data_IF_648880329345
#
_entry.id   IF_648880329345
#
_cell.length_a   1.000
_cell.length_b   1.000
_cell.length_c   1.000
_cell.angle_alpha   90.00
_cell.angle_beta   90.00
_cell.angle_gamma   90.00
#
_symmetry.space_group_name_H-M   'P 1'
#
loop_
_entity.id
_entity.type
_entity.pdbx_description
1 polymer ?
#
# COMPACT_ATOMS: atom_id res chain seq x y z
N UNK A 1 24.07 3.81 17.79
CA UNK A 1 23.85 3.53 16.24
C UNK A 1 22.33 4.18 16.59
N UNK A 2 21.14 4.83 16.27
CA UNK A 2 19.70 5.19 16.64
C UNK A 2 18.84 4.52 15.81
N UNK A 3 18.43 3.45 16.52
CA UNK A 3 16.97 3.02 15.92
C UNK A 3 15.88 3.82 15.69
N UNK A 4 15.69 3.81 14.41
CA UNK A 4 14.48 4.42 13.50
C UNK A 4 13.17 3.68 14.39
N UNK A 5 11.92 4.14 14.67
CA UNK A 5 10.96 3.95 14.77
C UNK A 5 10.01 4.25 13.82
N UNK A 6 9.16 3.55 13.12
CA UNK A 6 7.75 3.35 12.91
C UNK A 6 6.66 3.05 13.55
N UNK A 7 6.15 3.84 13.60
CA UNK A 7 4.58 3.29 14.25
C UNK A 7 3.45 3.43 13.53
N UNK A 8 2.61 2.26 13.44
CA UNK A 8 1.01 2.40 12.96
C UNK A 8 -0.09 2.74 13.74
N UNK A 9 -0.60 3.43 13.98
CA UNK A 9 -1.78 4.12 14.60
C UNK A 9 -3.42 3.49 14.60
N UNK A 10 -3.79 3.16 15.26
CA UNK A 10 -4.82 2.60 15.09
C UNK A 10 -5.81 3.47 16.16
N UNK A 11 -7.02 3.97 15.66
CA UNK A 11 -7.78 4.40 16.37
C UNK A 11 -9.21 3.82 17.48
N UNK A 12 -8.86 3.91 18.65
CA UNK A 12 -9.50 2.85 19.66
C UNK A 12 -10.76 2.16 19.27
N UNK A 13 -11.27 3.14 18.41
CA UNK A 13 -12.77 2.95 17.71
C UNK A 13 -12.47 1.97 16.22
N UNK A 14 -11.58 1.95 16.07
CA UNK A 14 -10.92 1.75 14.90
C UNK A 14 -10.46 0.01 14.79
N UNK A 15 -10.89 -0.35 15.70
CA UNK A 15 -10.25 -2.18 16.19
C UNK A 15 -11.33 -2.83 15.12
N UNK A 16 -11.79 -2.97 13.82
CA UNK A 16 -13.04 -3.57 12.65
C UNK A 16 -11.40 -4.56 12.16
N UNK A 17 -11.23 -6.01 11.69
CA UNK A 17 -10.21 -6.49 11.22
C UNK A 17 -9.96 -5.45 10.30
N UNK A 18 -10.71 -5.04 8.96
CA UNK A 18 -10.07 -4.39 7.69
C UNK A 18 -9.51 -3.33 8.11
N UNK A 19 -9.97 -2.25 8.84
CA UNK A 19 -9.31 -0.85 9.51
C UNK A 19 -7.90 -1.46 9.54
N UNK A 20 -7.18 -2.59 10.44
CA UNK A 20 -5.99 -3.23 10.85
C UNK A 20 -5.41 -3.55 9.35
N UNK A 21 -6.22 -4.37 8.90
CA UNK A 21 -5.74 -4.50 7.48
C UNK A 21 -4.84 -3.14 6.54
N UNK A 22 -5.77 -1.97 6.23
CA UNK A 22 -6.07 -1.22 5.58
C UNK A 22 -4.22 -0.09 6.04
N UNK A 23 -4.18 -0.38 7.73
CA UNK A 23 -2.99 0.41 7.77
C UNK A 23 -1.41 -0.62 7.99
N UNK A 24 -1.89 -2.13 7.82
CA UNK A 24 -1.04 -2.73 7.70
C UNK A 24 -0.13 -2.65 5.80
N UNK A 25 -1.31 -2.44 4.95
CA UNK A 25 -0.98 -2.32 4.23
C UNK A 25 -0.50 -0.97 3.63
N UNK A 26 -0.83 -0.05 4.40
CA UNK A 26 0.69 1.44 4.26
C UNK A 26 1.73 0.95 4.53
N UNK A 27 1.97 0.59 5.91
CA UNK A 27 3.16 0.39 6.15
C UNK A 27 3.85 -0.86 5.38
N UNK A 28 3.30 -1.45 4.64
CA UNK A 28 3.84 -2.31 3.57
C UNK A 28 4.35 -1.92 1.96
N UNK A 29 3.87 -0.47 2.21
CA UNK A 29 3.91 0.62 0.77
C UNK A 29 2.76 0.98 -0.25
N UNK A 30 1.66 0.55 0.23
CA UNK A 30 0.85 1.01 -0.18
C UNK A 30 -0.08 2.03 0.14
N UNK A 31 -0.34 2.66 -1.20
CA UNK A 31 -1.19 3.87 -1.35
C UNK A 31 -2.43 3.84 -1.42
N UNK A 32 -3.49 5.01 -0.99
CA UNK A 32 -4.97 4.94 -1.41
C UNK A 32 -5.51 4.57 -2.95
N UNK A 33 -6.28 3.93 -2.76
CA UNK A 33 -6.92 3.42 -4.35
C UNK A 33 -6.97 4.45 -5.29
N UNK A 34 -7.55 5.94 -4.74
CA UNK A 34 -7.65 6.65 -5.24
C UNK A 34 -7.11 7.81 -5.57
N UNK A 35 -5.34 7.60 -5.12
CA UNK A 35 -4.10 8.67 -5.24
C UNK A 35 -3.54 7.82 -6.16
N UNK A 36 -3.97 6.79 -7.08
CA UNK A 36 -2.91 6.30 -8.52
C UNK A 36 -3.37 7.31 -9.72
N UNK A 37 -2.25 7.22 -10.17
CA UNK A 37 -2.07 8.27 -11.91
C UNK A 37 -2.87 7.83 -12.73
N UNK A 38 -3.72 6.80 -12.78
CA UNK A 38 -4.72 6.66 -13.74
C UNK A 38 -6.36 7.34 -13.10
N UNK A 39 -6.77 7.10 -12.08
CA UNK A 39 -7.86 7.48 -10.98
C UNK A 39 -8.68 7.91 -11.88
N UNK A 40 -8.55 9.26 -12.46
CA UNK A 40 -9.22 9.93 -13.19
C UNK A 40 -10.13 9.35 -14.42
N UNK A 41 -9.40 8.14 -14.68
CA UNK A 41 -10.50 7.35 -15.76
C UNK A 41 -11.67 6.79 -14.89
N UNK A 42 -11.40 6.86 -13.94
CA UNK A 42 -12.46 5.79 -13.13
C UNK A 42 -13.60 6.03 -12.04
N UNK A 43 -12.50 7.34 -11.36
CA UNK A 43 -13.50 8.23 -10.33
C UNK A 43 -13.85 9.78 -11.04
N UNK A 44 -14.23 10.35 -10.62
CA UNK A 44 -14.78 12.01 -10.32
C UNK A 44 -14.41 12.33 -9.17
N UNK A 45 -13.68 13.35 -8.97
CA UNK A 45 -13.80 13.89 -7.76
C UNK A 45 -14.49 15.30 -7.90
N UNK A 46 -15.24 15.77 -6.62
CA UNK A 46 -15.96 16.84 -6.71
C UNK A 46 -15.86 18.07 -5.72
N UNK A 47 -14.24 18.52 -6.07
CA UNK A 47 -13.94 19.42 -5.13
C UNK A 47 -14.63 20.72 -4.43
N UNK A 48 -15.27 20.94 -4.72
CA UNK A 48 -15.86 21.73 -4.12
C UNK A 48 -16.68 21.05 -3.36
N UNK A 49 -16.94 20.24 -2.56
CA UNK A 49 -17.52 19.27 -1.46
C UNK A 49 -16.27 19.18 -0.03
N UNK A 50 -15.23 19.27 -0.60
CA UNK A 50 -14.21 18.68 -0.35
C UNK A 50 -13.56 19.43 0.99
N UNK A 51 -13.50 19.53 2.40
CA UNK A 51 -12.85 20.14 3.41
C UNK A 51 -11.42 20.56 2.53
N UNK A 52 -10.93 22.26 2.51
CA UNK A 52 -10.11 22.77 1.94
C UNK A 52 -8.59 21.96 2.67
N UNK A 53 -8.45 21.65 3.64
CA UNK A 53 -7.13 21.48 4.57
C UNK A 53 -6.92 19.79 4.12
N UNK A 54 -8.10 19.26 3.69
CA UNK A 54 -8.39 17.75 3.25
C UNK A 54 -7.69 17.32 1.58
N UNK A 55 -8.19 18.46 0.73
CA UNK A 55 -7.41 18.19 -0.66
C UNK A 55 -5.99 17.25 -1.02
N UNK A 56 -5.27 17.11 0.24
CA UNK A 56 -4.15 16.80 -0.06
C UNK A 56 -4.50 15.18 -0.35
N UNK A 57 -5.20 14.63 0.53
CA UNK A 57 -5.39 13.50 0.73
C UNK A 57 -6.38 12.84 -0.99
N UNK A 58 -6.40 13.41 -1.87
CA UNK A 58 -6.61 13.23 -3.24
C UNK A 58 -5.35 13.46 -3.91
N UNK A 59 -4.39 13.63 -3.63
CA UNK A 59 -3.55 14.17 -4.65
C UNK A 59 -2.73 12.55 -5.24
N UNK A 60 -2.56 12.71 -6.10
CA UNK A 60 -1.77 11.76 -7.29
C UNK A 60 -0.01 11.50 -6.16
N UNK A 61 -0.31 10.32 -5.30
CA UNK A 61 1.24 10.10 -4.51
C UNK A 61 2.14 9.14 -4.61
N UNK A 62 1.16 8.34 -5.84
CA UNK A 62 2.58 7.35 -6.88
C UNK A 62 2.69 7.53 -7.43
N UNK A 63 4.33 7.76 -7.13
CA UNK A 63 5.50 8.78 -8.13
C UNK A 63 6.44 7.27 -8.40
N UNK A 64 6.43 6.86 -9.80
CA UNK A 64 7.40 5.85 -9.91
C UNK A 64 6.80 4.21 -10.46
N UNK A 65 7.87 3.62 -11.12
CA UNK A 65 7.78 2.20 -11.45
C UNK A 65 6.76 1.22 -10.57
N UNK A 66 5.61 1.36 -10.23
CA UNK A 66 4.71 0.60 -9.20
C UNK A 66 4.45 -0.51 -10.38
N UNK A 67 4.84 -1.87 -9.91
CA UNK A 67 3.95 -2.75 -10.45
C UNK A 67 2.73 -3.02 -10.41
N UNK A 68 2.00 -2.31 -9.32
CA UNK A 68 0.68 -3.22 -9.34
C UNK A 68 0.02 -1.60 -9.76
N UNK A 69 0.85 -1.06 -10.86
CA UNK A 69 -0.18 0.14 -11.46
C UNK A 69 -0.52 -0.90 -13.01
N UNK A 70 -0.02 -2.15 -13.30
CA UNK A 70 -0.05 -2.86 -14.04
C UNK A 70 -1.37 -3.90 -13.75
N UNK A 71 -2.16 -3.49 -13.32
CA UNK A 71 -3.52 -4.29 -12.59
C UNK A 71 -4.46 -3.13 -12.51
N UNK A 72 -5.36 -3.95 -12.64
CA UNK A 72 -6.98 -2.87 -12.99
C UNK A 72 -6.71 -1.88 -11.50
N UNK A 73 -7.63 -1.17 -11.90
CA UNK A 73 -7.81 0.07 -10.77
C UNK A 73 -9.65 -0.88 -9.87
N UNK A 74 -9.41 -1.01 -8.77
CA UNK A 74 -10.14 -1.39 -7.63
C UNK A 74 -11.08 -0.39 -6.44
N UNK A 75 -12.28 0.34 -7.19
CA UNK A 75 -13.33 0.27 -6.50
C UNK A 75 -13.80 0.16 -5.09
N UNK A 76 -13.20 -1.42 -4.95
CA UNK A 76 -13.78 -1.94 -3.99
C UNK A 76 -12.38 -2.15 -2.99
N UNK A 77 -11.18 -1.81 -3.52
CA UNK A 77 -10.23 -1.80 -2.34
C UNK A 77 -10.30 -1.66 -0.92
N UNK A 78 -9.88 -2.39 -0.16
CA UNK A 78 -9.72 -1.86 1.27
C UNK A 78 -8.66 -0.02 1.49
N UNK A 79 -7.64 0.33 0.28
CA UNK A 79 -6.89 1.29 0.24
C UNK A 79 -8.00 2.23 -0.49
N UNK A 80 -9.16 2.11 -0.77
CA UNK A 80 -9.92 3.26 -1.59
C UNK A 80 -11.00 3.87 -0.56
N UNK A 81 -11.24 4.94 -0.81
CA UNK A 81 -11.71 6.03 0.00
C UNK A 81 -13.66 6.11 -0.14
N UNK A 82 -14.37 5.56 0.56
CA UNK A 82 -15.73 6.30 0.16
C UNK A 82 -16.06 7.58 -0.48
N UNK A 83 -17.44 7.59 -0.98
CA UNK A 83 -17.89 8.59 -1.79
C UNK A 83 -18.00 9.82 -0.24
N UNK A 84 -17.93 10.18 0.85
CA UNK A 84 -18.27 10.92 1.61
C UNK A 84 -17.08 11.18 2.40
N UNK A 85 -15.79 10.50 1.91
CA UNK A 85 -15.14 10.80 2.91
C UNK A 85 -14.12 12.78 3.04
N UNK A 86 -14.07 12.69 3.54
CA UNK A 86 -13.53 14.38 4.28
C UNK A 86 -14.68 15.61 3.06
N UNK A 87 -15.77 14.82 3.74
CA UNK A 87 -16.96 16.50 2.89
C UNK A 87 -16.69 16.93 3.71
N UNK A 88 -17.21 18.58 3.09
CA UNK A 88 -17.23 19.92 4.45
C UNK A 88 -18.91 19.75 4.37
N UNK A 89 -20.00 19.44 3.52
CA UNK A 89 -21.05 19.71 3.71
C UNK A 89 -21.95 18.43 3.85
N UNK A 90 -21.56 17.18 3.70
CA UNK A 90 -22.04 15.81 3.73
C UNK A 90 -22.10 15.23 2.21
N UNK A 91 -22.10 16.41 1.26
CA UNK A 91 -22.22 16.01 0.05
C UNK A 91 -21.23 14.84 -0.48
N UNK A 92 -21.10 14.12 -1.48
CA UNK A 92 -19.94 13.03 -1.65
C UNK A 92 -19.01 14.37 -2.64
N UNK A 93 -17.73 13.96 -2.29
CA UNK A 93 -16.39 14.08 -3.05
C UNK A 93 -15.83 13.42 -3.94
N UNK A 94 -16.31 12.21 -4.01
CA UNK A 94 -16.50 11.49 -5.24
C UNK A 94 -17.12 10.33 -5.69
N UNK A 95 -17.38 10.21 -6.98
CA UNK A 95 -18.26 9.27 -7.56
C UNK A 95 -17.80 8.72 -8.53
N UNK A 96 -18.36 7.28 -9.01
CA UNK A 96 -17.81 6.34 -10.34
C UNK A 96 -17.91 7.31 -11.47
N UNK A 97 -17.15 7.19 -12.52
CA UNK A 97 -17.29 7.35 -13.39
C UNK A 97 -17.67 7.30 -14.52
N UNK A 98 -18.37 5.80 -14.31
CA UNK A 98 -19.11 4.74 -15.30
C UNK A 98 -20.65 5.54 -15.15
N UNK A 99 -21.22 5.77 -14.21
CA UNK A 99 -22.43 5.59 -13.82
C UNK A 99 -23.04 7.01 -12.96
N UNK A 100 -21.83 7.71 -12.04
CA UNK A 100 -22.44 8.69 -11.29
C UNK A 100 -22.95 7.69 -9.82
N UNK A 101 -22.54 6.48 -9.59
CA UNK A 101 -22.80 6.12 -8.40
C UNK A 101 -22.00 6.05 -7.29
N UNK A 102 -22.37 5.90 -5.88
CA UNK A 102 -22.03 6.19 -4.73
C UNK A 102 -20.73 4.96 -4.61
N UNK A 103 -19.69 5.32 -4.20
CA UNK A 103 -19.08 4.50 -3.70
C UNK A 103 -18.93 4.36 -2.00
N UNK A 104 -19.09 2.94 -1.79
CA UNK A 104 -19.08 2.38 -0.47
C UNK A 104 -17.93 1.79 0.13
N UNK A 105 -17.41 2.49 1.03
CA UNK A 105 -15.79 2.11 1.35
C UNK A 105 -15.52 0.91 1.95
N UNK A 106 -14.77 -0.23 1.64
CA UNK A 106 -14.55 -1.42 1.97
C UNK A 106 -13.89 -1.15 2.94
N UNK A 107 -14.22 -2.15 4.33
CA UNK A 107 -13.44 -1.82 5.99
C UNK A 107 -13.73 -3.50 6.48
N UNK A 108 -14.25 -4.36 5.39
CA UNK A 108 -14.49 -5.64 5.78
C UNK A 108 -13.06 -6.57 5.88
N UNK A 109 -12.41 -6.48 4.07
CA UNK A 109 -11.57 -7.31 3.99
C UNK A 109 -10.53 -6.99 3.05
N UNK A 110 -9.64 -7.22 2.34
CA UNK A 110 -8.74 -7.31 1.34
C UNK A 110 -9.33 -7.86 -0.17
N UNK A 111 -9.48 -7.11 -0.78
CA UNK A 111 -10.03 -8.19 -2.05
C UNK A 111 -8.84 -9.02 -2.61
N UNK A 112 -9.66 -9.99 -3.95
CA UNK A 112 -8.56 -10.26 -4.17
C UNK A 112 -7.35 -9.53 -4.92
N UNK A 113 -7.56 -8.09 -5.81
CA UNK A 113 -6.77 -7.49 -6.37
C UNK A 113 -5.91 -7.04 -5.32
N UNK A 114 -6.32 -6.66 -4.20
CA UNK A 114 -5.29 -5.97 -3.09
C UNK A 114 -4.31 -7.19 -2.70
N UNK A 115 -4.56 -8.48 -2.60
CA UNK A 115 -3.87 -9.49 -2.44
C UNK A 115 -2.17 -9.62 -3.63
N UNK A 116 -3.43 -9.45 -5.20
CA UNK A 116 -2.18 -10.00 -6.01
C UNK A 116 -1.08 -8.11 -6.07
N UNK A 117 -2.05 -6.90 -5.85
CA UNK A 117 -0.87 -6.01 -5.52
C UNK A 117 0.21 -6.22 -5.21
N UNK A 118 -0.45 -6.49 -3.65
CA UNK A 118 0.78 -7.24 -2.53
C UNK A 118 1.96 -8.18 -3.60
N UNK A 119 1.53 -9.53 -3.68
CA UNK A 119 1.93 -9.92 -4.92
C UNK A 119 3.06 -9.38 -5.94
N UNK A 120 2.27 -8.80 -6.71
CA UNK A 120 3.50 -7.59 -7.53
C UNK A 120 4.99 -7.06 -6.83
N UNK A 121 4.30 -6.71 -6.04
CA UNK A 121 5.12 -5.83 -5.09
C UNK A 121 6.33 -6.64 -4.42
N UNK A 122 5.80 -7.69 -3.73
CA UNK A 122 6.70 -8.59 -3.35
C UNK A 122 6.89 -10.23 -3.87
N UNK A 123 7.73 -10.07 -5.56
CA UNK A 123 6.98 -11.30 -6.18
C UNK A 123 7.98 -12.37 -5.43
N UNK A 124 7.51 -13.84 -5.07
CA UNK A 124 8.45 -14.48 -4.67
C UNK A 124 10.18 -15.04 -4.94
N UNK A 125 10.26 -14.62 -6.31
CA UNK A 125 11.51 -14.41 -6.52
C UNK A 125 11.86 -12.88 -6.42
N UNK A 126 12.54 -11.89 -5.58
CA UNK A 126 13.08 -11.39 -5.72
C UNK A 126 14.13 -10.96 -6.38
N UNK A 127 14.24 -10.69 -7.78
CA UNK A 127 14.92 -10.63 -9.13
C UNK A 127 16.55 -8.97 -8.18
N UNK A 128 17.41 -9.30 -7.77
CA UNK A 128 18.33 -8.38 -7.75
C UNK A 128 18.81 -7.32 -9.07
N UNK A 129 18.67 -6.47 -9.21
CA UNK A 129 18.94 -5.95 -10.57
C UNK A 129 20.27 -5.78 -10.47
N UNK A 130 21.22 -6.57 -10.02
CA UNK A 130 22.73 -6.61 -9.82
C UNK A 130 22.85 -8.40 -10.01
N UNK A 131 23.95 -8.25 -10.55
CA UNK A 131 24.59 -9.91 -10.79
C UNK A 131 25.09 -10.04 -9.44
N UNK A 132 25.12 -11.09 -9.16
CA UNK A 132 25.04 -12.47 -7.98
C UNK A 132 26.61 -12.06 -6.82
N UNK A 133 27.78 -11.40 -7.02
CA UNK A 133 29.03 -10.84 -6.83
C UNK A 133 28.97 -9.88 -5.76
N UNK A 134 27.72 -9.39 -4.97
CA UNK A 134 27.61 -8.34 -3.86
C UNK A 134 27.87 -8.99 -2.31
N UNK A 135 27.00 -10.16 -1.88
CA UNK A 135 27.29 -10.41 -1.24
C UNK A 135 28.62 -11.46 -0.36
N UNK A 136 29.16 -10.94 -0.21
CA UNK A 136 30.45 -12.26 0.61
C UNK A 136 29.75 -12.22 1.94
N UNK A 137 29.51 -13.26 2.38
CA UNK A 137 28.73 -13.79 3.81
C UNK A 137 29.32 -12.94 5.20
N UNK A 138 30.22 -12.10 4.59
CA UNK A 138 30.73 -11.23 6.10
C UNK A 138 30.76 -9.71 5.86
N UNK A 139 29.84 -9.41 4.67
CA UNK A 139 29.75 -7.98 5.04
C UNK A 139 30.29 -6.74 4.57
N UNK A 140 31.68 -7.15 3.91
CA UNK A 140 32.51 -6.54 3.23
C UNK A 140 32.71 -6.13 2.07
N UNK A 141 32.31 -5.18 1.52
CA UNK A 141 32.03 -4.70 -0.07
C UNK A 141 33.91 -4.24 -0.58
N UNK A 142 34.39 -4.58 -0.99
CA UNK A 142 35.77 -4.38 -2.12
C UNK A 142 35.47 -3.77 -3.27
N UNK A 143 35.73 -2.14 -3.08
CA UNK A 143 36.00 -1.55 -4.30
C UNK A 143 37.07 -0.84 -4.81
N UNK A 144 37.71 -1.02 -5.65
CA UNK A 144 39.01 -0.50 -6.08
C UNK A 144 40.30 -0.99 -5.01
N UNK A 145 40.19 -1.81 -4.52
CA UNK A 145 41.24 -1.73 -3.62
C UNK A 145 41.18 -1.50 -2.30
N UNK A 146 40.21 -0.70 -1.82
CA UNK A 146 39.34 0.09 -0.96
C UNK A 146 38.61 -0.69 0.06
N UNK A 147 38.48 -1.25 0.98
CA UNK A 147 37.65 -1.71 1.85
C UNK A 147 36.80 -1.00 2.73
N UNK A 148 35.61 -1.15 1.87
CA UNK A 148 34.78 0.04 2.97
C UNK A 148 33.48 -0.92 3.06
N UNK A 149 33.20 -0.92 4.63
CA UNK A 149 32.40 -0.97 5.48
C UNK A 149 30.57 -0.90 4.70
N UNK A 150 29.97 -2.07 4.21
CA UNK A 150 28.95 -1.74 3.54
C UNK A 150 27.73 -1.23 4.27
N UNK A 151 27.58 0.01 4.10
CA UNK A 151 25.98 -0.05 5.11
C UNK A 151 24.68 -0.15 4.21
N UNK A 152 24.90 -1.78 4.35
CA UNK A 152 23.42 -2.39 4.07
C UNK A 152 22.77 -2.47 5.13
N UNK A 153 21.93 -1.69 5.43
CA UNK A 153 21.39 -1.52 6.63
C UNK A 153 20.50 -3.03 6.52
N UNK A 154 20.08 -3.94 7.50
CA UNK A 154 19.72 -4.72 7.70
C UNK A 154 17.72 -4.08 7.68
N UNK A 155 17.17 -4.51 6.96
CA UNK A 155 15.81 -4.37 7.07
C UNK A 155 14.75 -5.31 6.36
N UNK A 156 15.48 -6.50 7.35
CA UNK A 156 14.80 -7.76 7.05
C UNK A 156 13.72 -7.45 8.48
N UNK A 157 12.68 -7.09 7.74
CA UNK A 157 10.99 -6.95 8.59
C UNK A 157 10.61 -8.74 8.54
N UNK A 158 10.93 -8.87 9.81
CA UNK A 158 10.43 -10.57 10.73
C UNK A 158 8.57 -10.31 11.06
N UNK A 159 8.05 -10.50 9.26
CA UNK A 159 7.24 -11.04 9.45
C UNK A 159 7.27 -12.78 9.70
N UNK A 160 7.62 -13.58 10.34
CA UNK A 160 8.26 -14.58 10.23
C UNK A 160 6.89 -14.69 12.35
N UNK A 161 5.84 -14.67 11.31
CA UNK A 161 4.41 -14.90 12.47
C UNK A 161 3.86 -15.50 11.83
N UNK A 162 4.06 -16.45 11.46
CA UNK A 162 2.80 -17.71 11.31
C UNK A 162 1.86 -17.87 9.64
N UNK A 163 2.64 -17.54 8.68
CA UNK A 163 1.91 -18.02 7.23
C UNK A 163 1.95 -19.37 6.82
N UNK A 164 2.48 -20.31 7.60
CA UNK A 164 2.73 -21.76 7.34
C UNK A 164 1.00 -22.57 8.14
N UNK A 165 0.32 -21.67 8.68
CA UNK A 165 -1.09 -22.75 9.13
C UNK A 165 -2.46 -21.46 8.75
N UNK A 166 -2.44 -20.86 8.34
CA UNK A 166 -3.49 -20.24 7.68
C UNK A 166 -3.71 -21.03 6.25
N UNK A 167 -3.04 -21.49 5.96
CA UNK A 167 -3.52 -21.86 4.40
C UNK A 167 -3.73 -23.42 4.13
N UNK A 168 -4.03 -24.10 5.18
CA UNK A 168 -4.62 -25.88 5.13
C UNK A 168 -5.74 -25.88 5.88
N UNK A 169 -6.31 -25.13 6.13
CA UNK A 169 -8.22 -25.29 7.22
C UNK A 169 -9.21 -24.83 6.18
N UNK A 170 -9.18 -24.98 4.74
CA UNK A 170 -10.37 -24.64 4.17
C UNK A 170 -10.29 -25.53 3.21
N UNK A 171 -9.88 -26.88 3.30
CA UNK A 171 -10.94 -28.36 2.77
C UNK A 171 -11.16 -29.37 3.53
N UNK A 172 -12.17 -29.48 4.43
CA UNK A 172 -12.92 -30.53 4.63
C UNK A 172 -14.48 -30.02 5.12
#
# INVERSE_FOLDING_TARGET
MSVKHTYVWLHPDACPFGTIQHEILHALGRYHEQCRPDRDKYVTLLPQNMAAYECANYYITMDGPDPSLKLTYDSASIMHYGSCHFSCNGAYTMIKKSDGSKIEPNRQSMTKLDVDKMRALYPKEFKVPYSESMCAEDGVVEKRGKKTFGQSCRILIIISICLTWMWSSAFV
#
